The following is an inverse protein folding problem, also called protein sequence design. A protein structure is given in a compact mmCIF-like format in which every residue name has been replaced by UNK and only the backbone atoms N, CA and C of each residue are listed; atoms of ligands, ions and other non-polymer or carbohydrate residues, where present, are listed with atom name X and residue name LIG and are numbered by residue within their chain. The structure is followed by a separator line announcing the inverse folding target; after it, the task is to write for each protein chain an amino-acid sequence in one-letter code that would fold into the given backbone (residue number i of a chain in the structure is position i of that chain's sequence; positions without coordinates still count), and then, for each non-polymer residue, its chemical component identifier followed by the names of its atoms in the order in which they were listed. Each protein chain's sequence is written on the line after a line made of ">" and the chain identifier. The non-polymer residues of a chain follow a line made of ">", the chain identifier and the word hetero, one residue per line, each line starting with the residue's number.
data_IF_352357278369
#
_entry.id   IF_352357278369
#
_cell.length_a   1.000
_cell.length_b   1.000
_cell.length_c   1.000
_cell.angle_alpha   90.00
_cell.angle_beta   90.00
_cell.angle_gamma   90.00
#
_symmetry.space_group_name_H-M   'P 1'
#
loop_
_entity.id
_entity.type
_entity.pdbx_description
1 polymer ?
#
# COMPACT_ATOMS: atom_id res chain seq x y z
N UNK A 1 2.18 -4.84 8.07
CA UNK A 1 2.97 -5.65 6.47
C UNK A 1 2.78 -7.12 6.54
N UNK A 2 2.07 -7.57 5.85
CA UNK A 2 1.43 -9.04 5.62
C UNK A 2 2.43 -9.97 4.80
N UNK A 3 2.43 -11.39 4.98
CA UNK A 3 3.33 -12.34 4.38
C UNK A 3 3.03 -11.97 2.85
N UNK A 4 4.49 -12.06 1.79
CA UNK A 4 4.69 -11.89 0.39
C UNK A 4 4.66 -10.42 0.26
N UNK A 5 4.57 -9.63 1.32
CA UNK A 5 4.34 -7.97 0.25
C UNK A 5 5.85 -7.40 -0.27
N UNK A 6 5.69 -7.46 -1.48
CA UNK A 6 6.93 -6.70 -1.99
C UNK A 6 7.09 -4.90 -1.85
N UNK A 7 8.22 -4.18 -1.34
CA UNK A 7 8.22 -2.88 -0.83
C UNK A 7 9.35 -2.86 -1.66
N UNK A 8 9.71 -1.86 -2.75
CA UNK A 8 10.51 -1.28 -3.67
C UNK A 8 11.27 -0.01 -3.27
N UNK A 9 12.25 0.44 -3.57
CA UNK A 9 13.38 0.68 -2.60
C UNK A 9 12.57 2.14 -2.69
N UNK A 10 13.01 3.07 -1.60
CA UNK A 10 12.77 3.32 -0.90
C UNK A 10 10.92 4.24 -0.52
N UNK A 11 10.26 3.33 -0.40
CA UNK A 11 9.38 3.07 -0.10
C UNK A 11 9.10 2.88 1.64
N UNK A 12 7.93 4.13 1.83
CA UNK A 12 7.64 4.69 3.49
C UNK A 12 5.73 4.21 3.65
N UNK A 13 5.91 3.72 4.98
CA UNK A 13 5.09 3.25 4.77
C UNK A 13 4.63 3.82 6.51
N UNK A 14 3.53 4.71 6.16
CA UNK A 14 3.05 5.06 7.87
C UNK A 14 2.45 4.19 8.82
N UNK A 15 2.33 4.95 10.08
CA UNK A 15 2.22 4.29 11.47
C UNK A 15 1.02 3.54 11.19
N UNK A 16 0.54 2.29 11.90
CA UNK A 16 -0.37 2.00 11.80
C UNK A 16 -1.32 0.80 10.49
N UNK A 17 -0.49 1.20 9.43
CA UNK A 17 -0.77 1.10 7.77
C UNK A 17 -0.77 -0.67 8.02
N UNK A 18 -1.92 -1.00 7.14
CA UNK A 18 -2.02 -2.56 6.75
C UNK A 18 -1.61 -2.95 5.80
N UNK A 19 -0.39 -3.52 5.42
CA UNK A 19 -0.18 -3.86 3.66
C UNK A 19 -0.43 -5.29 3.39
N UNK A 20 -1.94 -5.57 3.11
CA UNK A 20 -2.58 -7.06 2.75
C UNK A 20 -1.37 -8.22 1.87
N UNK A 21 -1.24 -9.34 2.39
CA UNK A 21 -0.73 -10.40 1.55
C UNK A 21 -0.37 -10.22 -0.02
N UNK A 22 0.48 -10.66 -0.42
CA UNK A 22 1.08 -10.13 -1.64
C UNK A 22 1.11 -9.38 -2.55
N UNK A 23 1.09 -8.16 -2.02
CA UNK A 23 0.73 -6.74 -2.43
C UNK A 23 2.11 -6.35 -2.92
N UNK A 24 2.17 -5.47 -4.07
CA UNK A 24 3.37 -4.90 -4.52
C UNK A 24 3.46 -3.58 -4.49
N UNK A 25 4.32 -2.77 -4.09
CA UNK A 25 4.82 -1.21 -4.32
C UNK A 25 5.46 -0.56 -4.79
N UNK A 26 5.55 0.15 -5.58
CA UNK A 26 7.03 0.72 -6.60
C UNK A 26 7.69 1.57 -5.65
N UNK A 27 8.96 1.36 -6.40
CA UNK A 27 9.88 2.58 -5.53
C UNK A 27 9.40 4.08 -5.27
N UNK A 28 9.61 4.36 -4.19
CA UNK A 28 9.16 5.93 -3.83
C UNK A 28 8.16 6.03 -3.44
N UNK A 29 7.18 5.51 -3.66
CA UNK A 29 5.56 5.25 -2.88
C UNK A 29 5.98 5.78 -1.09
N UNK A 30 4.98 6.94 -1.04
CA UNK A 30 4.32 6.75 0.52
C UNK A 30 3.28 6.32 0.46
N UNK A 31 3.10 5.62 1.76
CA UNK A 31 1.38 5.08 2.19
C UNK A 31 1.51 6.10 3.39
N UNK A 32 0.32 6.86 3.58
CA UNK A 32 -0.07 7.52 4.62
C UNK A 32 -0.72 7.06 5.71
N UNK A 33 -0.75 6.94 6.95
CA UNK A 33 -1.37 6.40 8.14
C UNK A 33 -2.11 5.58 8.46
N UNK A 34 -2.46 4.94 9.20
CA UNK A 34 -3.75 4.07 9.38
C UNK A 34 -4.37 3.64 8.15
N UNK A 35 -3.62 3.49 6.98
CA UNK A 35 -4.87 3.16 5.49
C UNK A 35 -4.17 1.93 5.43
N UNK A 36 -5.25 1.43 4.36
CA UNK A 36 -5.09 -0.57 4.15
C UNK A 36 -4.84 -0.62 2.60
N UNK A 37 -3.97 -1.48 2.45
CA UNK A 37 -3.54 -1.47 1.24
C UNK A 37 -4.10 -3.23 1.25
N UNK A 38 -5.53 -3.74 0.36
CA UNK A 38 -6.03 -4.78 0.36
C UNK A 38 -5.02 -6.06 -0.33
N UNK A 39 -5.56 -6.98 0.06
CA UNK A 39 -4.44 -8.48 -0.67
C UNK A 39 -4.26 -8.55 -1.94
N UNK A 40 -3.23 -8.90 -2.38
CA UNK A 40 -2.60 -8.73 -4.03
C UNK A 40 -2.81 -7.25 -4.55
N UNK A 41 -2.83 -6.15 -4.11
CA UNK A 41 -2.74 -5.09 -4.63
C UNK A 41 -1.40 -4.31 -5.24
N UNK A 42 -1.46 -3.50 -6.59
CA UNK A 42 -0.28 -2.98 -7.13
C UNK A 42 -0.31 -1.50 -6.82
N UNK A 43 0.52 -0.89 -5.76
CA UNK A 43 0.46 0.39 -5.61
C UNK A 43 1.79 0.80 -6.52
N UNK A 44 1.06 2.16 -7.32
CA UNK A 44 1.72 2.67 -8.06
C UNK A 44 1.73 4.11 -8.23
N UNK A 45 1.63 4.78 -7.30
CA UNK A 45 0.83 6.02 -6.35
C UNK A 45 1.10 6.11 -5.23
N UNK A 46 1.28 7.04 -4.37
CA UNK A 46 1.00 7.94 -3.04
C UNK A 46 -0.47 7.58 -2.59
N UNK A 47 -0.64 6.88 -1.40
CA UNK A 47 -1.76 6.84 -0.85
C UNK A 47 -1.68 7.32 0.66
N UNK A 48 -2.51 8.49 0.45
CA UNK A 48 -3.13 9.16 1.56
C UNK A 48 -3.44 8.16 2.98
N UNK A 49 -3.36 9.45 4.21
CA UNK A 49 -3.87 8.73 5.38
C UNK A 49 -5.36 8.76 5.43
N UNK A 50 -5.38 7.43 6.26
CA UNK A 50 -6.88 6.69 6.12
C UNK A 50 -7.82 6.17 5.29
N UNK A 51 -6.54 5.83 4.24
CA UNK A 51 -7.55 5.40 2.62
C UNK A 51 -7.31 3.92 2.89
N UNK A 52 -8.41 3.30 2.77
CA UNK A 52 -8.22 2.20 1.67
C UNK A 52 -8.10 2.13 0.02
N UNK A 53 -7.09 1.10 -0.43
CA UNK A 53 -6.92 0.64 -1.85
C UNK A 53 -6.75 -0.34 -1.83
N UNK A 54 -7.59 -1.10 -3.03
CA UNK A 54 -7.31 -2.24 -3.60
C UNK A 54 -7.36 -2.16 -5.51
N UNK A 55 -7.06 -3.38 -5.95
CA UNK A 55 -6.91 -3.90 -7.14
C UNK A 55 -5.54 -3.99 -7.46
N UNK A 56 -5.23 -3.74 -9.38
CA UNK A 56 -4.29 -3.81 -10.05
C UNK A 56 -4.68 -3.06 -11.41
N UNK A 57 -4.30 -1.67 -11.27
CA UNK A 57 -3.42 -0.71 -10.35
C UNK A 57 -4.49 -0.84 -9.24
N UNK A 58 -4.24 -0.15 -8.38
CA UNK A 58 -4.53 0.16 -7.07
C UNK A 58 -5.57 1.72 -6.83
N UNK A 59 -6.78 1.15 -6.64
CA UNK A 59 -7.59 2.14 -6.31
C UNK A 59 -8.16 2.33 -5.18
N UNK A 60 -8.50 3.95 -4.28
CA UNK A 60 -9.24 3.99 -3.30
C UNK A 60 -10.40 3.49 -3.80
N UNK A 61 -11.16 3.17 -2.39
CA UNK A 61 -12.43 2.67 -2.34
C UNK A 61 -13.21 3.09 -1.17
N UNK A 62 -12.68 3.42 -0.23
CA UNK A 62 -13.07 4.22 0.93
C UNK A 62 -11.84 5.29 1.32
#
# INVERSE_FOLDING_TARGET
>A
IAPGVTLSGGVKVGRNSHIGTNSTVIQGISIGEDSIVGAGTVIIRDVGDNIKVCGNPGREIL
#
